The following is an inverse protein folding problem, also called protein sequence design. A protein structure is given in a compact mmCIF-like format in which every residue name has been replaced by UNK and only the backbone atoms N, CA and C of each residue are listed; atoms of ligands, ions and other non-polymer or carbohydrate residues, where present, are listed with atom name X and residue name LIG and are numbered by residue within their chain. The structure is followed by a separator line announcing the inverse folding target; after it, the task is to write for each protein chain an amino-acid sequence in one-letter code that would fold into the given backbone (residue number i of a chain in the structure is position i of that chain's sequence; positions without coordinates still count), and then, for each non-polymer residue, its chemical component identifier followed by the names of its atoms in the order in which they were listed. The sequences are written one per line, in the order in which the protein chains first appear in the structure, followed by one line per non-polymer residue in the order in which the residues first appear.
data_IF_898810603867
#
_entry.id   IF_898810603867
#
_cell.length_a   1.000
_cell.length_b   1.000
_cell.length_c   1.000
_cell.angle_alpha   90.00
_cell.angle_beta   90.00
_cell.angle_gamma   90.00
#
_symmetry.space_group_name_H-M   'P 1'
#
loop_
_entity.id
_entity.type
_entity.pdbx_description
1 polymer ?
#
# COMPACT_ATOMS: atom_id res chain seq x y z
N UNK A 1 -18.24 35.45 20.34
CA UNK A 1 -18.08 34.56 19.53
C UNK A 1 -17.20 33.90 20.78
N UNK A 2 -18.35 32.91 21.29
CA UNK A 2 -17.85 32.26 22.35
C UNK A 2 -16.43 31.09 21.85
N UNK A 3 -15.65 31.12 21.77
CA UNK A 3 -14.79 29.76 21.79
C UNK A 3 -14.45 29.77 23.27
N UNK A 4 -14.45 28.38 23.64
CA UNK A 4 -13.46 27.58 25.01
C UNK A 4 -12.85 27.46 24.70
N UNK A 5 -11.40 28.03 25.35
CA UNK A 5 -9.98 27.27 25.41
C UNK A 5 -10.07 26.27 26.65
N UNK A 6 -9.23 25.09 26.28
CA UNK A 6 -8.60 24.44 27.44
C UNK A 6 -7.39 24.13 27.34
N UNK A 7 -6.66 24.24 28.35
CA UNK A 7 -4.89 24.06 28.79
C UNK A 7 -4.25 23.60 29.59
N UNK A 8 -3.76 22.71 28.69
CA UNK A 8 -3.46 21.57 29.74
C UNK A 8 -1.58 21.33 30.00
N UNK A 9 -1.14 20.24 30.49
CA UNK A 9 0.58 20.31 30.37
C UNK A 9 0.39 18.73 31.33
N UNK A 10 1.24 18.10 30.11
CA UNK A 10 2.26 16.94 30.10
C UNK A 10 3.37 16.74 31.19
N UNK A 11 3.54 16.41 31.75
CA UNK A 11 5.09 16.56 32.81
C UNK A 11 5.72 15.23 32.62
N UNK A 12 7.15 15.26 32.15
CA UNK A 12 7.36 14.00 31.98
C UNK A 12 8.45 13.91 33.03
N UNK A 13 8.55 12.74 33.23
CA UNK A 13 9.56 12.04 34.73
C UNK A 13 10.95 12.91 35.18
N UNK A 14 10.78 12.93 36.48
CA UNK A 14 12.02 13.78 37.03
C UNK A 14 13.41 12.75 36.56
N UNK A 15 14.07 13.99 36.26
CA UNK A 15 15.77 13.81 36.69
C UNK A 15 17.08 13.69 35.30
N UNK A 16 16.28 13.23 34.47
CA UNK A 16 17.13 13.51 33.31
C UNK A 16 16.25 13.96 32.19
N UNK A 17 17.73 14.78 31.11
CA UNK A 17 16.38 15.70 30.26
C UNK A 17 16.19 14.31 28.88
N UNK A 18 15.08 14.74 28.84
CA UNK A 18 14.37 13.72 27.54
C UNK A 18 14.52 13.59 26.69
N UNK A 19 15.00 12.86 25.97
CA UNK A 19 15.29 12.14 24.22
C UNK A 19 14.12 12.88 23.67
N UNK A 20 14.39 14.66 23.20
CA UNK A 20 13.28 15.07 22.00
C UNK A 20 13.47 14.81 21.16
N UNK A 21 13.54 13.93 20.37
CA UNK A 21 13.73 13.01 19.20
C UNK A 21 12.50 12.18 19.38
N UNK A 22 12.69 11.24 20.08
CA UNK A 22 11.71 10.49 20.73
C UNK A 22 10.40 11.09 21.24
N UNK A 23 10.51 12.20 21.97
CA UNK A 23 9.41 12.93 22.62
C UNK A 23 8.84 13.73 21.43
N UNK A 24 9.24 14.46 20.46
CA UNK A 24 8.28 14.57 19.36
C UNK A 24 8.38 14.17 18.43
N UNK A 25 8.52 12.87 18.12
CA UNK A 25 8.00 11.78 17.63
C UNK A 25 6.78 10.85 18.30
N UNK A 26 6.84 10.83 19.56
CA UNK A 26 5.21 10.51 20.15
C UNK A 26 4.63 11.33 20.57
N UNK A 27 4.57 12.49 20.56
CA UNK A 27 3.88 13.46 20.82
C UNK A 27 2.83 13.94 18.77
N UNK A 28 4.03 13.82 18.11
CA UNK A 28 3.25 14.03 16.67
C UNK A 28 2.33 13.57 15.93
N UNK A 29 1.94 12.61 17.06
CA UNK A 29 0.73 11.23 16.44
C UNK A 29 -0.92 11.08 17.33
N UNK A 30 -0.23 12.24 18.52
CA UNK A 30 -1.37 12.68 19.45
C UNK A 30 -1.95 13.87 18.74
N UNK A 31 -3.52 13.31 18.06
CA UNK A 31 -4.07 14.52 17.55
C UNK A 31 -5.24 15.21 18.81
N UNK A 32 -4.97 14.34 19.49
CA UNK A 32 -6.69 14.45 20.58
C UNK A 32 -6.33 13.94 21.82
N UNK A 33 -6.36 14.62 23.18
CA UNK A 33 -6.79 14.12 24.59
C UNK A 33 -8.12 14.01 25.05
N UNK A 34 -8.35 12.97 25.48
CA UNK A 34 -9.99 12.52 26.07
C UNK A 34 -11.20 13.44 25.21
N UNK A 35 -10.86 13.01 24.05
CA UNK A 35 -11.60 13.62 23.00
C UNK A 35 -11.88 15.09 22.55
N UNK A 36 -10.74 15.73 22.95
CA UNK A 36 -10.41 17.21 22.35
C UNK A 36 -9.65 17.28 21.45
N UNK A 37 -9.23 17.91 20.72
CA UNK A 37 -8.36 18.11 19.78
C UNK A 37 -7.06 18.83 20.40
N UNK A 38 -5.71 18.37 20.88
CA UNK A 38 -4.26 18.97 21.02
C UNK A 38 -3.65 19.81 20.01
N UNK A 39 -3.34 20.71 20.35
CA UNK A 39 -1.82 21.52 20.16
C UNK A 39 -0.76 21.16 20.87
N UNK A 40 0.37 20.31 20.48
CA UNK A 40 1.77 20.92 21.30
C UNK A 40 2.25 21.57 21.49
N UNK A 41 2.46 22.36 22.15
CA UNK A 41 3.67 23.83 22.17
C UNK A 41 5.17 22.95 22.33
N UNK A 42 6.19 24.39 22.24
CA UNK A 42 7.42 23.86 22.82
C UNK A 42 7.70 23.44 24.36
N UNK A 43 8.51 22.47 24.64
CA UNK A 43 8.51 21.84 26.05
C UNK A 43 9.01 22.85 26.78
N UNK A 44 9.04 23.37 28.19
CA UNK A 44 9.93 24.01 28.83
C UNK A 44 9.90 23.39 29.91
N UNK A 45 11.26 24.24 30.74
CA UNK A 45 11.27 23.19 31.82
C UNK A 45 10.58 24.42 33.20
N UNK A 46 9.87 23.26 34.14
CA UNK A 46 9.39 24.01 35.63
C UNK A 46 10.10 23.07 36.91
N UNK A 47 10.75 23.85 37.41
CA UNK A 47 11.29 23.31 38.71
C UNK A 47 12.61 22.03 37.68
N UNK A 48 12.28 20.62 38.43
CA UNK A 48 13.22 19.26 38.20
C UNK A 48 13.04 18.79 37.21
N UNK A 49 11.54 19.28 36.57
CA UNK A 49 10.51 18.61 35.59
C UNK A 49 10.84 19.64 34.03
N UNK A 50 10.56 18.42 33.34
CA UNK A 50 10.28 18.94 31.79
C UNK A 50 8.45 19.15 31.21
N UNK A 51 7.82 20.46 31.21
CA UNK A 51 6.62 20.40 30.98
C UNK A 51 6.16 20.31 29.62
N UNK A 52 5.59 19.93 28.60
CA UNK A 52 4.93 19.88 27.47
C UNK A 52 3.63 20.81 27.53
N UNK A 53 3.12 22.15 27.37
CA UNK A 53 2.56 22.81 27.19
C UNK A 53 1.46 21.67 26.10
N UNK A 54 -0.24 22.10 26.10
CA UNK A 54 -0.81 22.18 24.99
C UNK A 54 -2.32 23.12 24.72
N UNK A 55 -2.66 23.58 23.97
CA UNK A 55 -4.01 23.96 23.35
C UNK A 55 -4.68 23.21 22.74
N UNK A 56 -6.27 23.24 23.43
CA UNK A 56 -7.71 23.16 22.82
C UNK A 56 -8.41 23.94 22.20
N UNK A 57 -9.39 23.86 21.61
CA UNK A 57 -10.48 24.64 21.07
C UNK A 57 -11.07 23.90 21.04
N UNK A 58 -12.41 24.08 21.39
CA UNK A 58 -13.60 23.49 21.25
C UNK A 58 -14.54 24.71 20.56
N UNK A 59 -14.57 24.17 19.22
CA UNK A 59 -15.57 25.01 18.60
C UNK A 59 -16.90 24.24 17.15
N UNK A 60 -17.79 24.05 17.62
CA UNK A 60 -19.01 23.41 16.65
C UNK A 60 -19.27 23.97 15.56
N UNK A 61 -18.71 25.84 15.14
CA UNK A 61 -18.98 26.25 14.17
C UNK A 61 -17.90 26.42 13.36
N UNK A 62 -16.62 26.30 13.76
CA UNK A 62 -15.54 26.66 12.73
C UNK A 62 -14.47 25.60 13.11
N UNK A 63 -14.48 24.14 11.95
CA UNK A 63 -13.51 23.30 12.31
C UNK A 63 -12.02 23.72 12.26
N UNK A 64 -11.77 24.91 10.73
CA UNK A 64 -10.84 25.77 10.71
C UNK A 64 -10.25 26.75 11.68
N UNK A 65 -10.42 26.84 12.81
CA UNK A 65 -10.59 27.83 13.39
C UNK A 65 -8.88 27.74 14.41
N UNK A 66 -8.78 26.48 14.11
CA UNK A 66 -7.53 26.35 14.65
C UNK A 66 -6.23 26.29 14.15
N UNK A 67 -6.58 25.51 12.96
CA UNK A 67 -5.76 26.33 11.56
C UNK A 67 -5.52 27.57 11.35
N UNK A 68 -6.22 28.25 11.60
CA UNK A 68 -6.36 29.68 11.08
C UNK A 68 -5.62 30.50 12.22
N UNK A 69 -5.87 29.96 13.57
CA UNK A 69 -5.07 30.55 14.60
C UNK A 69 -3.83 30.69 14.77
N UNK A 70 -3.46 29.19 14.51
CA UNK A 70 -1.50 28.84 14.38
C UNK A 70 -1.22 29.47 13.55
N UNK A 71 -1.72 30.55 12.11
CA UNK A 71 -1.21 31.78 11.23
C UNK A 71 -0.81 32.94 11.77
N UNK A 72 -1.49 33.49 13.01
CA UNK A 72 -1.37 35.02 13.51
C UNK A 72 -0.29 35.34 14.41
N UNK A 73 -0.83 34.62 15.90
CA UNK A 73 0.26 36.01 17.06
C UNK A 73 -0.05 34.63 17.82
N UNK A 74 1.53 34.42 18.49
CA UNK A 74 1.94 34.68 19.80
C UNK A 74 1.62 36.01 20.02
N UNK A 75 1.56 36.88 20.87
CA UNK A 75 1.23 36.15 22.32
C UNK A 75 -0.32 37.35 22.80
N UNK A 76 -0.50 36.91 24.29
CA UNK A 76 -1.48 37.58 24.96
C UNK A 76 -3.03 36.63 25.77
N UNK A 77 -2.89 37.27 27.08
CA UNK A 77 -3.68 36.59 28.04
C UNK A 77 -5.49 35.86 27.90
N UNK A 78 -5.58 34.87 27.49
CA UNK A 78 -6.94 34.61 27.70
C UNK A 78 -7.31 34.76 28.55
N UNK A 79 -7.85 35.93 28.62
CA UNK A 79 -9.45 36.37 29.56
C UNK A 79 -10.16 35.32 29.22
N UNK A 80 -10.39 34.05 30.29
CA UNK A 80 -11.52 33.32 30.39
C UNK A 80 -11.16 32.03 30.02
N UNK A 81 -9.64 31.28 29.96
CA UNK A 81 -9.33 30.01 30.14
C UNK A 81 -9.54 29.28 31.74
N UNK A 82 -10.53 28.13 31.25
CA UNK A 82 -11.31 27.46 32.61
C UNK A 82 -9.63 26.12 32.63
N UNK A 83 -8.83 26.41 33.61
CA UNK A 83 -7.99 25.38 33.96
C UNK A 83 -8.76 24.34 34.49
N UNK A 84 -8.46 22.76 33.18
CA UNK A 84 -8.94 21.72 33.97
C UNK A 84 -7.24 20.79 34.32
N UNK A 85 -7.60 20.62 35.65
CA UNK A 85 -6.48 19.62 35.85
C UNK A 85 -6.53 18.37 35.48
N UNK A 86 -5.48 17.85 34.78
CA UNK A 86 -5.73 16.64 33.80
C UNK A 86 -4.43 15.62 34.93
N UNK A 87 -4.67 14.60 34.46
CA UNK A 87 -3.83 13.79 35.70
C UNK A 87 -2.72 13.73 35.17
N UNK A 88 -1.50 13.80 35.70
CA UNK A 88 -0.14 13.28 35.97
C UNK A 88 -0.12 11.90 35.59
N UNK A 89 0.56 11.48 34.11
CA UNK A 89 0.93 10.01 34.18
C UNK A 89 2.61 10.34 33.23
N UNK A 90 3.32 9.42 33.54
CA UNK A 90 4.08 9.19 33.21
C UNK A 90 4.34 8.74 31.78
N UNK A 91 5.65 8.63 31.01
CA UNK A 91 5.55 7.88 29.82
C UNK A 91 5.31 6.32 29.70
N UNK A 92 5.10 5.47 30.79
CA UNK A 92 4.97 4.32 30.71
C UNK A 92 3.66 4.11 31.08
N UNK A 93 2.95 4.89 31.89
CA UNK A 93 1.37 5.11 31.99
C UNK A 93 0.57 4.96 30.66
N UNK A 94 1.32 5.61 29.81
CA UNK A 94 0.56 6.10 28.30
C UNK A 94 0.32 4.46 27.68
N UNK A 95 1.42 3.78 27.85
CA UNK A 95 1.20 2.23 27.50
C UNK A 95 -0.30 1.53 27.98
N UNK A 96 -0.14 1.94 29.62
CA UNK A 96 -1.01 1.10 30.46
C UNK A 96 -2.90 1.24 29.86
N UNK A 97 -3.12 2.99 29.28
CA UNK A 97 -4.44 3.39 29.30
C UNK A 97 -4.92 2.79 27.86
N UNK A 98 -3.83 2.40 26.45
CA UNK A 98 -3.98 2.09 25.44
C UNK A 98 -4.06 0.79 25.32
N UNK A 99 -3.85 0.01 26.15
CA UNK A 99 -4.20 -1.22 26.87
C UNK A 99 -5.55 -1.60 27.58
N UNK A 100 -5.96 -1.11 28.29
CA UNK A 100 -6.91 -1.12 28.98
C UNK A 100 -8.60 -0.78 28.44
N UNK A 101 -8.09 0.33 26.80
CA UNK A 101 -9.31 0.17 25.70
C UNK A 101 -9.57 -1.23 25.56
N UNK A 102 -9.02 -1.90 25.62
CA UNK A 102 -9.31 -3.74 25.39
C UNK A 102 -10.01 -4.28 25.98
N UNK A 103 -11.02 -3.70 26.72
CA UNK A 103 -11.68 -4.06 27.68
C UNK A 103 -13.50 -3.41 27.73
N UNK A 104 -14.21 -3.59 26.85
CA UNK A 104 -15.42 -3.05 25.58
C UNK A 104 -14.64 -1.52 25.30
N UNK A 105 -14.49 -1.84 24.22
CA UNK A 105 -13.80 -1.10 22.77
C UNK A 105 -15.41 -0.32 21.94
N UNK A 106 -15.33 0.77 21.74
CA UNK A 106 -15.99 1.29 21.49
C UNK A 106 -15.16 1.72 19.59
N UNK A 107 -15.98 0.46 18.72
CA UNK A 107 -15.27 0.79 17.16
C UNK A 107 -15.24 2.13 16.11
N UNK A 108 -14.28 2.44 16.11
CA UNK A 108 -13.66 3.29 15.15
C UNK A 108 -12.28 3.07 14.84
N UNK A 109 -12.52 2.45 13.59
CA UNK A 109 -10.88 1.61 12.49
C UNK A 109 -10.47 3.35 12.06
N UNK A 110 -9.54 3.82 12.48
CA UNK A 110 -8.55 4.95 11.97
C UNK A 110 -7.53 3.57 11.31
N UNK A 111 -7.26 4.24 9.81
CA UNK A 111 -6.72 3.25 8.99
C UNK A 111 -5.05 3.83 9.22
N UNK A 112 -4.35 3.36 10.00
CA UNK A 112 -2.86 4.19 9.82
C UNK A 112 -2.22 3.80 8.53
N UNK A 113 -1.37 4.66 8.17
CA UNK A 113 -0.20 4.86 7.06
C UNK A 113 0.56 4.32 7.38
N UNK A 114 0.75 2.98 7.94
CA UNK A 114 1.73 1.47 8.02
C UNK A 114 1.97 1.26 6.73
N UNK A 115 3.05 0.82 6.42
CA UNK A 115 2.98 0.24 4.96
C UNK A 115 2.12 -1.29 5.42
N UNK A 116 1.39 -2.03 4.47
CA UNK A 116 1.24 -2.96 4.64
C UNK A 116 2.01 -4.08 5.32
N UNK A 117 1.14 -4.58 6.30
CA UNK A 117 2.19 -5.92 6.96
C UNK A 117 2.47 -6.15 5.62
N UNK A 118 3.80 -7.20 5.73
CA UNK A 118 4.65 -7.86 4.64
C UNK A 118 3.27 -9.18 4.50
N UNK A 119 3.13 -9.38 3.06
CA UNK A 119 1.88 -10.53 3.04
C UNK A 119 2.92 -11.25 2.58
N UNK A 120 2.94 -12.46 3.87
CA UNK A 120 3.74 -14.00 3.99
C UNK A 120 3.49 -14.04 2.44
N UNK A 121 4.97 -14.57 2.12
CA UNK A 121 5.04 -15.36 0.90
C UNK A 121 4.81 -16.47 0.88
N UNK A 122 4.53 -17.15 0.22
CA UNK A 122 3.87 -19.20 0.02
C UNK A 122 5.18 -19.48 0.93
N UNK A 123 4.96 -20.76 1.81
CA UNK A 123 6.06 -21.45 2.93
C UNK A 123 7.30 -22.36 1.99
N UNK A 124 7.95 -21.83 2.90
CA UNK A 124 9.54 -21.93 2.25
C UNK A 124 9.72 -23.62 2.53
N UNK A 125 8.99 -24.38 2.86
CA UNK A 125 9.24 -26.04 2.38
C UNK A 125 9.23 -26.83 1.33
N UNK A 126 8.83 -25.72 -0.32
CA UNK A 126 9.24 -26.44 -0.98
C UNK A 126 10.42 -27.05 -1.64
N UNK A 127 10.56 -28.52 -1.69
CA UNK A 127 11.82 -29.20 -1.95
C UNK A 127 12.41 -28.79 -3.64
N UNK A 128 11.30 -27.91 -4.24
CA UNK A 128 11.87 -27.73 -5.53
C UNK A 128 11.43 -26.04 -5.27
N UNK A 129 12.77 -24.82 -5.58
CA UNK A 129 12.77 -23.34 -6.08
C UNK A 129 11.34 -23.09 -6.94
N UNK A 130 11.43 -23.91 -7.97
CA UNK A 130 10.32 -23.32 -9.19
C UNK A 130 8.74 -23.10 -8.62
N UNK A 131 8.44 -24.51 -7.66
CA UNK A 131 7.15 -24.63 -7.33
C UNK A 131 6.60 -23.14 -6.63
N UNK A 132 7.14 -22.56 -6.18
CA UNK A 132 6.52 -21.10 -6.01
C UNK A 132 5.64 -20.77 -6.96
N UNK A 133 6.12 -21.00 -8.53
CA UNK A 133 5.48 -20.69 -9.21
C UNK A 133 3.75 -21.68 -9.68
N UNK A 134 3.94 -22.19 -9.15
CA UNK A 134 2.72 -23.48 -9.10
C UNK A 134 1.30 -22.65 -9.00
N UNK A 135 0.59 -22.86 -9.55
CA UNK A 135 -0.76 -22.13 -10.07
C UNK A 135 -0.84 -20.56 -10.16
N UNK A 136 -0.04 -20.49 -10.82
CA UNK A 136 0.49 -19.21 -11.76
C UNK A 136 -0.48 -19.58 -13.37
N UNK A 137 -1.26 -18.96 -13.89
CA UNK A 137 -1.89 -19.34 -14.96
C UNK A 137 -1.44 -18.48 -15.95
N UNK A 138 -0.95 -19.54 -16.82
CA UNK A 138 0.01 -18.54 -18.00
C UNK A 138 1.30 -18.61 -17.64
N UNK A 139 1.84 -16.84 -18.11
CA UNK A 139 3.03 -16.58 -17.90
C UNK A 139 4.45 -16.90 -17.97
N UNK A 140 4.41 -18.29 -19.27
CA UNK A 140 5.70 -18.89 -19.36
C UNK A 140 6.69 -18.00 -19.60
N UNK A 141 6.92 -17.43 -20.72
CA UNK A 141 8.30 -16.64 -21.11
C UNK A 141 8.44 -16.03 -20.06
N UNK A 142 7.69 -15.21 -19.16
CA UNK A 142 7.64 -14.39 -17.82
C UNK A 142 8.82 -15.36 -17.10
N UNK A 143 7.89 -16.06 -16.56
CA UNK A 143 8.52 -17.17 -15.87
C UNK A 143 10.14 -17.10 -16.04
N UNK A 144 9.83 -17.67 -17.36
CA UNK A 144 10.92 -18.55 -18.03
C UNK A 144 12.87 -17.27 -17.63
N UNK A 145 12.13 -16.35 -18.33
CA UNK A 145 13.31 -15.35 -18.12
C UNK A 145 14.01 -14.99 -16.74
N UNK A 146 12.49 -14.66 -15.48
CA UNK A 146 12.88 -14.69 -14.61
C UNK A 146 13.29 -15.61 -13.84
N UNK A 147 13.19 -16.63 -14.28
CA UNK A 147 14.25 -18.32 -13.71
C UNK A 147 15.39 -17.56 -14.00
N UNK A 148 15.61 -17.52 -15.44
CA UNK A 148 17.14 -17.76 -15.90
C UNK A 148 18.20 -16.58 -15.53
N UNK A 149 17.60 -15.18 -14.95
CA UNK A 149 17.96 -14.20 -14.33
C UNK A 149 18.49 -14.14 -12.81
N UNK A 150 17.40 -15.10 -11.95
CA UNK A 150 17.78 -15.34 -11.02
C UNK A 150 18.85 -16.30 -10.42
N UNK A 151 18.89 -17.70 -11.71
CA UNK A 151 19.87 -18.39 -11.70
C UNK A 151 21.10 -17.90 -11.99
N UNK A 152 21.18 -16.86 -12.73
CA UNK A 152 22.94 -16.18 -12.89
C UNK A 152 22.92 -15.88 -11.73
N UNK A 153 21.71 -15.18 -11.45
CA UNK A 153 22.54 -14.03 -9.68
C UNK A 153 22.92 -14.77 -8.42
N UNK A 154 22.46 -16.24 -8.71
CA UNK A 154 22.55 -16.92 -7.31
C UNK A 154 23.95 -17.83 -7.59
N UNK A 155 24.05 -18.00 -8.97
CA UNK A 155 25.45 -18.67 -9.17
C UNK A 155 26.64 -17.63 -9.24
N UNK A 156 26.76 -16.89 -9.85
CA UNK A 156 27.63 -15.82 -10.01
C UNK A 156 27.82 -14.72 -9.43
N UNK A 157 26.66 -14.53 -8.42
CA UNK A 157 26.43 -13.28 -7.66
C UNK A 157 26.23 -11.87 -7.93
N UNK A 158 25.30 -11.06 -7.02
CA UNK A 158 24.89 -9.94 -7.74
C UNK A 158 25.22 -8.81 -9.03
N UNK A 159 26.55 -9.12 -8.82
CA UNK A 159 27.74 -8.14 -9.61
C UNK A 159 27.98 -8.64 -10.68
N UNK A 160 26.73 -10.39 -11.46
CA UNK A 160 27.26 -10.82 -12.86
C UNK A 160 25.92 -10.42 -13.10
N UNK A 161 25.15 -9.32 -12.61
CA UNK A 161 23.80 -7.98 -13.66
C UNK A 161 23.88 -6.84 -12.84
N UNK A 162 24.90 -6.26 -13.70
CA UNK A 162 24.68 -4.59 -13.27
C UNK A 162 23.04 -4.22 -12.82
N UNK A 163 21.97 -4.08 -13.23
CA UNK A 163 21.07 -3.83 -12.93
C UNK A 163 19.61 -4.93 -12.91
N UNK A 164 19.81 -5.30 -11.85
CA UNK A 164 18.92 -6.35 -11.47
C UNK A 164 17.37 -5.69 -10.58
N UNK A 165 16.96 -4.99 -12.02
CA UNK A 165 15.44 -4.14 -11.58
C UNK A 165 14.78 -4.89 -12.45
N UNK A 166 13.45 -4.46 -12.65
CA UNK A 166 12.21 -4.95 -13.54
C UNK A 166 10.89 -4.02 -13.53
N UNK A 167 11.13 -3.52 -14.82
CA UNK A 167 9.94 -2.91 -15.60
C UNK A 167 8.55 -4.33 -16.02
N UNK A 168 7.36 -4.19 -15.58
CA UNK A 168 6.31 -4.79 -15.63
C UNK A 168 5.23 -4.18 -15.93
N UNK A 169 5.12 -4.43 -17.33
CA UNK A 169 4.28 -3.67 -18.46
C UNK A 169 3.07 -4.58 -18.44
N UNK A 170 1.49 -3.82 -18.56
CA UNK A 170 0.53 -4.80 -19.09
C UNK A 170 -0.77 -4.34 -18.35
N UNK A 171 -1.81 -4.73 -19.08
CA UNK A 171 -3.22 -3.81 -18.42
C UNK A 171 -3.68 -4.78 -17.07
N UNK A 172 -4.63 -4.19 -16.44
CA UNK A 172 -4.74 -4.58 -15.06
C UNK A 172 -5.16 -5.82 -14.71
N UNK A 173 -4.99 -6.45 -13.83
CA UNK A 173 -5.66 -7.92 -13.70
C UNK A 173 -4.50 -8.98 -14.26
N UNK A 174 -3.43 -8.38 -15.22
CA UNK A 174 -2.73 -9.85 -16.03
C UNK A 174 -1.48 -10.38 -15.05
N UNK A 175 -2.20 -10.51 -13.65
CA UNK A 175 -1.00 -10.72 -12.98
C UNK A 175 0.37 -10.20 -12.28
N UNK A 176 0.33 -8.95 -12.66
CA UNK A 176 1.91 -8.67 -12.30
C UNK A 176 2.42 -8.07 -10.71
N UNK A 177 1.22 -7.90 -9.99
CA UNK A 177 1.68 -8.26 -8.27
C UNK A 177 1.68 -9.68 -7.82
N UNK A 178 1.08 -10.81 -8.35
CA UNK A 178 1.19 -11.85 -8.49
C UNK A 178 2.42 -12.59 -8.49
N UNK A 179 2.81 -12.46 -9.93
CA UNK A 179 4.52 -12.89 -10.28
C UNK A 179 5.50 -11.87 -9.72
N UNK A 180 5.05 -10.70 -8.88
CA UNK A 180 6.19 -10.49 -8.14
C UNK A 180 6.28 -10.76 -6.39
N UNK A 181 5.21 -11.07 -6.17
CA UNK A 181 5.15 -11.74 -4.78
C UNK A 181 5.45 -13.03 -4.81
N UNK A 182 5.79 -13.80 -6.07
CA UNK A 182 6.00 -15.11 -6.22
C UNK A 182 7.47 -14.77 -6.28
N UNK A 183 8.30 -14.02 -7.15
CA UNK A 183 9.33 -13.72 -7.68
C UNK A 183 10.13 -13.30 -6.27
N UNK A 184 9.69 -12.44 -5.18
CA UNK A 184 10.75 -12.32 -3.83
C UNK A 184 10.68 -14.24 -3.15
N UNK A 185 9.62 -14.61 -3.36
CA UNK A 185 9.99 -15.54 -2.38
C UNK A 185 10.74 -16.90 -3.10
N UNK A 186 10.80 -16.74 -4.56
CA UNK A 186 11.71 -17.71 -5.35
C UNK A 186 13.57 -17.13 -5.36
N UNK A 187 13.64 -15.64 -4.96
CA UNK A 187 14.50 -15.28 -5.22
C UNK A 187 15.23 -15.38 -3.65
N UNK A 188 14.60 -15.51 -2.33
CA UNK A 188 14.68 -16.21 -1.12
C UNK A 188 15.40 -17.73 -1.51
N UNK A 189 14.73 -18.38 -1.65
CA UNK A 189 14.69 -19.21 -2.04
C UNK A 189 15.94 -20.01 -2.56
N UNK A 190 16.44 -19.06 -3.66
CA UNK A 190 17.90 -19.15 -4.02
C UNK A 190 18.84 -18.27 -3.48
N UNK A 191 18.71 -17.20 -2.11
CA UNK A 191 19.42 -16.49 -1.25
C UNK A 191 19.88 -15.30 -2.10
N UNK A 192 19.56 -14.88 -2.59
CA UNK A 192 19.13 -13.77 -3.33
C UNK A 192 19.11 -12.50 -2.52
N UNK A 193 17.50 -12.87 -1.61
CA UNK A 193 17.65 -11.74 -0.48
C UNK A 193 17.80 -12.19 0.59
N UNK A 194 17.37 -11.74 1.75
CA UNK A 194 17.75 -12.08 2.89
C UNK A 194 17.27 -12.95 3.42
N UNK A 195 15.91 -13.58 3.19
CA UNK A 195 15.29 -14.59 3.53
C UNK A 195 14.06 -14.12 4.11
N UNK A 196 13.52 -13.10 4.25
CA UNK A 196 12.21 -12.60 4.83
C UNK A 196 10.75 -12.48 4.20
N UNK A 197 11.42 -13.22 2.96
CA UNK A 197 9.98 -12.87 1.50
C UNK A 197 8.99 -11.47 1.90
N UNK A 198 10.56 -10.02 2.13
CA UNK A 198 10.02 -9.21 2.26
C UNK A 198 9.41 -8.58 0.66
N UNK A 199 8.32 -8.01 0.81
CA UNK A 199 7.99 -7.04 -0.63
C UNK A 199 7.20 -6.10 0.13
N UNK A 200 7.94 -4.69 -0.22
CA UNK A 200 6.93 -3.17 -0.10
C UNK A 200 6.37 -2.76 -1.22
N UNK A 201 5.10 -3.21 -1.00
CA UNK A 201 4.17 -2.48 -2.14
C UNK A 201 3.72 -1.02 -1.88
N UNK A 202 4.26 -0.53 -2.72
CA UNK A 202 2.86 1.10 -2.66
C UNK A 202 2.89 1.36 -4.03
N UNK A 203 2.03 2.93 -4.23
CA UNK A 203 1.83 3.17 -5.35
C UNK A 203 2.47 4.42 -5.76
N UNK A 204 2.96 4.86 -6.96
CA UNK A 204 3.99 5.86 -7.65
C UNK A 204 3.31 7.44 -6.65
N UNK A 205 2.01 7.48 -6.62
CA UNK A 205 1.66 8.05 -5.70
C UNK A 205 1.96 8.36 -4.64
N UNK A 206 2.15 7.46 -4.08
CA UNK A 206 2.57 7.19 -2.28
C UNK A 206 3.76 7.73 -2.08
N UNK A 207 4.97 7.14 -3.38
CA UNK A 207 6.28 7.89 -3.09
C UNK A 207 6.05 9.58 -2.80
N UNK A 208 5.38 10.50 -3.23
CA UNK A 208 5.22 11.94 -3.30
C UNK A 208 4.57 12.52 -2.01
N UNK A 209 5.26 12.98 -1.19
CA UNK A 209 4.54 14.31 -0.05
C UNK A 209 3.73 14.87 -0.31
N UNK A 210 2.96 15.52 0.58
CA UNK A 210 2.04 16.67 0.04
C UNK A 210 2.45 17.75 0.65
N UNK A 211 3.78 18.61 0.89
CA UNK A 211 4.30 19.36 1.18
C UNK A 211 5.69 19.50 0.69
N UNK A 212 6.22 20.59 0.01
CA UNK A 212 7.62 20.85 -0.70
C UNK A 212 8.76 20.72 0.01
N UNK A 213 9.90 19.79 -0.28
CA UNK A 213 10.81 19.37 -0.20
C UNK A 213 10.91 18.29 0.98
N UNK A 214 10.00 17.49 1.29
CA UNK A 214 9.28 16.19 2.16
C UNK A 214 9.37 15.10 1.40
N UNK A 215 9.54 15.21 0.07
CA UNK A 215 9.38 13.91 -0.96
C UNK A 215 10.45 13.21 -0.97
N UNK A 216 11.62 13.70 -0.90
CA UNK A 216 13.18 12.96 -1.37
C UNK A 216 13.44 12.11 -0.39
N UNK A 217 12.50 12.74 0.99
CA UNK A 217 12.52 11.91 2.52
C UNK A 217 11.97 11.03 2.44
N UNK A 218 11.04 11.02 2.16
CA UNK A 218 9.26 9.72 2.02
C UNK A 218 10.04 8.97 0.96
N UNK A 219 10.68 8.78 -0.02
CA UNK A 219 10.94 8.17 -1.14
C UNK A 219 11.99 7.56 -0.66
N UNK A 220 13.48 8.09 0.15
CA UNK A 220 14.16 7.00 0.99
C UNK A 220 13.83 6.38 1.53
N UNK A 221 12.91 7.31 2.81
CA UNK A 221 12.20 6.07 4.10
C UNK A 221 11.49 4.87 3.04
N UNK A 222 10.89 4.97 1.94
CA UNK A 222 10.25 4.06 1.40
C UNK A 222 11.15 2.60 0.85
N UNK A 223 12.03 3.26 0.12
CA UNK A 223 12.94 2.17 -0.33
C UNK A 223 14.06 1.55 0.82
N UNK A 224 14.32 2.22 2.07
CA UNK A 224 15.16 1.82 2.75
C UNK A 224 14.03 0.80 3.67
N UNK A 225 12.89 0.88 3.78
CA UNK A 225 11.64 -0.19 4.23
C UNK A 225 11.81 -1.59 3.66
N UNK A 226 12.28 -1.67 2.07
CA UNK A 226 12.77 -2.64 1.41
C UNK A 226 13.64 -3.26 1.28
N UNK A 227 15.25 -2.52 2.04
CA UNK A 227 16.16 -3.36 1.96
C UNK A 227 16.04 -4.56 2.20
N UNK A 228 16.74 -5.65 1.47
CA UNK A 228 16.81 -6.60 2.10
C UNK A 228 16.11 -7.92 1.29
N UNK A 229 15.01 -7.31 0.47
CA UNK A 229 13.90 -7.67 -0.47
C UNK A 229 13.23 -7.31 -1.73
N UNK A 230 11.97 -6.63 -1.89
CA UNK A 230 11.93 -6.44 -3.05
C UNK A 230 11.17 -4.81 -2.54
N UNK A 231 10.81 -3.56 -3.54
CA UNK A 231 10.20 -2.76 -3.51
C UNK A 231 9.11 -2.84 -5.07
N UNK A 232 8.13 -3.01 -4.74
CA UNK A 232 6.81 -2.93 -5.96
C UNK A 232 6.12 -1.53 -6.21
N UNK A 233 6.47 -0.87 -7.07
CA UNK A 233 5.92 0.20 -7.29
C UNK A 233 4.48 0.31 -8.06
N UNK A 234 3.53 0.07 -8.04
CA UNK A 234 2.19 0.10 -8.89
C UNK A 234 1.94 1.21 -9.48
N UNK A 235 1.37 1.15 -10.79
CA UNK A 235 0.90 2.88 -11.50
C UNK A 235 2.06 3.66 -10.90
N UNK A 236 3.29 3.03 -11.57
CA UNK A 236 4.77 4.06 -11.59
C UNK A 236 4.23 5.58 -12.21
N UNK A 237 3.55 5.54 -13.27
CA UNK A 237 3.02 7.20 -13.72
C UNK A 237 2.20 8.31 -12.96
N UNK A 238 2.06 7.42 -11.57
CA UNK A 238 1.77 8.47 -10.76
C UNK A 238 2.69 9.30 -10.40
N UNK A 239 3.70 9.71 -10.74
CA UNK A 239 4.92 10.46 -10.40
C UNK A 239 5.20 11.74 -11.13
N UNK A 240 4.56 10.89 -12.61
CA UNK A 240 4.54 12.41 -13.65
C UNK A 240 3.49 12.85 -13.84
N UNK A 241 1.70 12.12 -13.33
CA UNK A 241 0.89 13.30 -13.38
C UNK A 241 0.40 13.91 -12.52
N UNK A 242 1.37 13.76 -11.05
CA UNK A 242 1.45 14.83 -10.17
C UNK A 242 2.30 15.63 -10.20
N UNK A 243 3.38 16.28 -11.23
CA UNK A 243 4.48 17.16 -11.70
C UNK A 243 3.76 18.29 -11.27
N UNK A 244 2.86 19.13 -11.40
CA UNK A 244 2.39 20.18 -11.70
C UNK A 244 3.37 21.39 -10.75
N UNK A 245 4.14 20.65 -9.89
CA UNK A 245 5.12 21.71 -8.43
C UNK A 245 6.16 20.88 -8.77
N UNK A 246 6.71 20.23 -9.31
CA UNK A 246 8.29 19.51 -9.34
C UNK A 246 8.60 18.57 -8.07
N UNK A 247 7.47 17.67 -7.42
CA UNK A 247 7.56 16.77 -6.65
C UNK A 247 8.16 15.77 -7.31
N UNK A 248 7.86 15.24 -8.60
CA UNK A 248 7.88 14.33 -8.97
C UNK A 248 8.79 13.52 -9.89
N UNK A 249 10.10 14.94 -9.71
CA UNK A 249 11.13 14.88 -10.50
C UNK A 249 12.25 14.96 -8.45
N UNK A 250 11.58 15.16 -7.77
CA UNK A 250 12.47 15.40 -6.57
C UNK A 250 12.25 13.35 -6.15
N UNK A 251 11.14 13.14 -6.09
CA UNK A 251 10.64 11.77 -6.16
C UNK A 251 11.71 10.72 -6.84
N UNK A 252 11.94 10.95 -8.52
CA UNK A 252 12.46 10.30 -9.28
C UNK A 252 14.13 10.15 -8.74
N UNK A 253 14.63 11.35 -8.90
CA UNK A 253 16.11 12.14 -8.27
C UNK A 253 16.77 11.19 -6.91
N UNK A 254 15.47 11.30 -5.77
CA UNK A 254 15.74 10.49 -5.02
C UNK A 254 15.53 8.82 -5.17
N UNK A 255 14.74 8.35 -6.00
CA UNK A 255 14.76 6.74 -6.37
C UNK A 255 15.77 6.18 -6.92
N UNK A 256 16.23 7.37 -7.72
CA UNK A 256 17.18 6.72 -9.29
C UNK A 256 18.95 6.48 -7.70
N UNK A 257 19.24 8.14 -6.63
CA UNK A 257 20.03 7.68 -6.12
C UNK A 257 20.11 6.19 -5.29
N UNK A 258 19.07 6.34 -4.97
CA UNK A 258 18.81 4.92 -3.64
C UNK A 258 18.87 3.91 -4.42
N UNK A 259 18.28 3.26 -5.97
CA UNK A 259 18.35 2.23 -6.79
C UNK A 259 19.87 1.94 -6.87
N UNK A 260 20.90 3.02 -7.14
CA UNK A 260 22.26 3.09 -6.87
C UNK A 260 22.88 2.68 -6.34
N UNK A 261 22.61 3.13 -5.14
CA UNK A 261 23.36 2.74 -3.60
C UNK A 261 22.83 1.41 -3.14
N UNK A 262 21.63 0.99 -3.43
CA UNK A 262 21.49 -0.12 -2.89
C UNK A 262 21.46 -1.43 -3.89
N UNK A 263 21.77 -1.06 -5.12
CA UNK A 263 21.78 -2.11 -6.72
C UNK A 263 22.20 -3.27 -5.75
N UNK A 264 23.05 -4.27 -4.84
CA UNK A 264 23.42 -5.37 -4.25
C UNK A 264 22.74 -5.97 -2.76
N UNK A 265 21.48 -4.76 -2.44
CA UNK A 265 20.60 -5.09 -1.36
C UNK A 265 19.02 -4.83 -1.51
N UNK A 266 18.61 -4.95 -2.49
CA UNK A 266 17.08 -4.69 -3.02
C UNK A 266 16.95 -5.16 -4.44
N UNK A 267 15.99 -5.72 -4.83
CA UNK A 267 15.25 -5.71 -6.18
C UNK A 267 14.29 -4.35 -6.13
N UNK A 268 14.00 -3.95 -7.25
CA UNK A 268 13.20 -2.52 -7.54
C UNK A 268 12.21 -3.55 -8.49
N UNK A 269 10.99 -3.45 -8.62
CA UNK A 269 9.98 -3.51 -9.87
C UNK A 269 8.96 -2.58 -9.77
N UNK A 270 8.95 -2.04 -11.10
CA UNK A 270 8.41 -0.85 -11.57
C UNK A 270 6.86 -1.19 -12.11
N UNK A 271 5.51 -0.82 -12.13
CA UNK A 271 4.64 -1.12 -12.78
C UNK A 271 3.74 -0.40 -13.17
N UNK A 272 3.25 -0.66 -14.60
CA UNK A 272 2.07 0.03 -15.05
C UNK A 272 2.09 -0.71 -16.52
N UNK A 273 1.31 0.64 -17.21
CA UNK A 273 0.48 0.93 -18.76
C UNK A 273 1.96 0.89 -19.49
N UNK A 274 2.35 0.49 -20.95
CA UNK A 274 3.34 0.39 -21.15
C UNK A 274 4.16 1.95 -21.50
N UNK A 275 2.92 2.56 -22.23
CA UNK A 275 3.36 3.91 -22.79
C UNK A 275 3.21 4.94 -21.54
N UNK A 276 2.86 4.80 -20.56
CA UNK A 276 2.60 5.44 -19.35
C UNK A 276 4.07 5.15 -18.11
N UNK A 277 4.44 4.18 -18.22
CA UNK A 277 5.79 3.65 -17.45
C UNK A 277 6.85 4.24 -18.20
N UNK A 278 6.84 4.11 -19.92
CA UNK A 278 7.65 4.84 -20.63
C UNK A 278 8.21 5.88 -20.70
N UNK A 279 6.76 6.70 -20.52
CA UNK A 279 6.66 8.60 -20.22
C UNK A 279 7.42 8.76 -18.76
N UNK A 280 7.62 7.81 -17.85
CA UNK A 280 7.96 7.99 -16.70
C UNK A 280 9.62 7.78 -16.25
N UNK A 281 10.16 6.92 -16.98
CA UNK A 281 11.00 6.51 -16.67
C UNK A 281 11.66 7.70 -17.74
N UNK A 282 11.12 8.50 -19.04
CA UNK A 282 11.84 8.65 -19.67
C UNK A 282 12.11 10.58 -19.53
N UNK A 283 11.37 10.76 -18.00
CA UNK A 283 11.43 12.24 -17.39
C UNK A 283 13.44 12.02 -16.73
N UNK A 284 13.82 11.17 -16.59
CA UNK A 284 15.50 10.99 -16.01
C UNK A 284 16.20 9.65 -16.85
N UNK A 285 17.20 10.28 -17.66
CA UNK A 285 17.81 8.92 -18.16
C UNK A 285 18.60 8.10 -17.27
N UNK A 286 18.93 8.39 -16.13
CA UNK A 286 19.56 8.07 -15.24
C UNK A 286 18.69 6.80 -14.26
N UNK A 287 17.05 7.28 -14.07
CA UNK A 287 16.40 6.29 -13.94
C UNK A 287 16.18 4.71 -14.95
N UNK A 288 16.02 5.59 -16.21
CA UNK A 288 16.10 4.70 -17.38
C UNK A 288 17.36 3.43 -17.19
N UNK A 289 18.01 3.97 -17.17
CA UNK A 289 19.17 2.83 -16.89
C UNK A 289 19.46 1.97 -16.09
N UNK A 290 18.69 2.10 -15.04
CA UNK A 290 18.78 1.54 -13.50
C UNK A 290 17.49 0.36 -13.94
N UNK A 291 17.04 0.37 -14.89
CA UNK A 291 15.83 -1.02 -15.18
C UNK A 291 16.10 -1.89 -16.20
N UNK A 292 17.09 -2.68 -16.13
CA UNK A 292 17.69 -3.83 -16.98
C UNK A 292 16.88 -4.20 -18.07
N UNK A 293 15.22 -4.28 -17.04
CA UNK A 293 14.85 -5.71 -17.53
C UNK A 293 13.55 -5.23 -17.84
N UNK A 294 12.72 -5.97 -19.09
CA UNK A 294 11.62 -5.26 -19.36
C UNK A 294 10.41 -6.60 -19.28
N UNK A 295 9.42 -7.00 -18.78
CA UNK A 295 8.68 -7.90 -18.51
C UNK A 295 7.47 -7.60 -19.07
N UNK A 296 6.68 -7.99 -19.91
CA UNK A 296 5.28 -7.65 -21.07
C UNK A 296 4.49 -8.56 -20.43
N UNK A 297 3.42 -8.18 -20.09
CA UNK A 297 2.43 -9.34 -19.51
C UNK A 297 1.01 -8.82 -20.27
N UNK A 298 0.63 -9.99 -21.49
CA UNK A 298 -0.28 -9.59 -22.54
C UNK A 298 -1.60 -10.26 -21.67
N UNK A 299 -2.74 -9.23 -21.94
CA UNK A 299 -3.95 -10.04 -21.43
C UNK A 299 -4.32 -11.80 -21.70
N UNK A 300 -5.30 -11.95 -20.89
CA UNK A 300 -5.08 -13.79 -21.12
C UNK A 300 -5.82 -13.75 -22.18
N UNK A 301 -6.11 -15.54 -22.45
CA UNK A 301 -6.61 -16.05 -23.66
C UNK A 301 -7.63 -16.33 -23.24
N UNK A 302 -9.18 -16.83 -23.50
CA UNK A 302 -10.15 -17.15 -22.73
C UNK A 302 -10.16 -18.68 -22.02
N UNK A 303 -8.80 -19.38 -22.82
CA UNK A 303 -8.45 -20.30 -22.07
C UNK A 303 -8.06 -20.31 -20.47
N UNK A 304 -6.97 -18.91 -20.56
CA UNK A 304 -6.11 -18.99 -19.73
C UNK A 304 -7.08 -18.51 -18.44
N UNK A 305 -8.27 -17.58 -18.64
CA UNK A 305 -9.18 -17.01 -18.10
C UNK A 305 -10.17 -18.12 -17.39
N UNK A 306 -10.40 -19.33 -18.18
CA UNK A 306 -11.25 -20.13 -17.73
C UNK A 306 -10.45 -21.24 -16.29
N UNK A 307 -9.29 -21.23 -16.41
CA UNK A 307 -8.32 -21.60 -15.82
C UNK A 307 -8.68 -20.80 -14.03
N UNK A 308 -8.26 -18.96 -14.50
CA UNK A 308 -8.48 -18.32 -13.67
C UNK A 308 -9.92 -18.67 -12.78
N UNK A 309 -11.06 -18.33 -13.57
CA UNK A 309 -12.63 -18.69 -13.00
C UNK A 309 -12.51 -19.69 -12.17
N UNK A 310 -11.86 -21.15 -12.53
CA UNK A 310 -12.32 -22.22 -11.60
C UNK A 310 -11.52 -22.10 -10.49
N UNK A 311 -10.19 -21.38 -10.77
CA UNK A 311 -9.31 -21.51 -9.44
C UNK A 311 -10.27 -20.61 -8.57
N UNK A 312 -10.48 -18.86 -9.10
CA UNK A 312 -11.38 -18.46 -7.73
C UNK A 312 -12.56 -19.24 -7.18
N UNK A 313 -13.32 -20.17 -8.42
CA UNK A 313 -14.30 -20.55 -7.79
C UNK A 313 -14.29 -21.25 -6.61
N UNK A 314 -13.21 -22.23 -6.76
CA UNK A 314 -12.78 -23.42 -6.00
C UNK A 314 -12.40 -23.05 -4.71
N UNK A 315 -11.45 -21.59 -4.84
CA UNK A 315 -10.96 -21.00 -3.65
C UNK A 315 -12.21 -20.69 -2.52
N UNK A 316 -13.43 -20.50 -3.04
CA UNK A 316 -14.42 -19.98 -2.40
C UNK A 316 -15.50 -21.20 -1.82
N UNK A 317 -14.92 -21.99 -2.12
CA UNK A 317 -15.56 -23.64 -2.17
C UNK A 317 -16.89 -23.60 -2.98
N UNK A 318 -16.88 -23.21 -4.40
CA UNK A 318 -17.66 -23.68 -5.64
C UNK A 318 -16.69 -24.45 -6.60
N UNK A 319 -17.66 -25.21 -7.30
CA UNK A 319 -17.28 -26.08 -8.31
C UNK A 319 -18.13 -25.58 -9.28
N UNK A 320 -17.34 -25.91 -10.60
CA UNK A 320 -17.81 -24.93 -11.66
C UNK A 320 -18.14 -26.08 -12.66
N UNK A 321 -19.73 -26.46 -12.67
CA UNK A 321 -20.31 -27.28 -13.66
C UNK A 321 -20.72 -26.57 -15.23
N UNK A 322 -19.96 -26.50 -16.23
CA UNK A 322 -20.02 -25.60 -17.12
C UNK A 322 -19.28 -26.75 -18.43
N UNK A 323 -19.33 -26.42 -19.70
CA UNK A 323 -19.17 -27.29 -20.37
C UNK A 323 -17.85 -26.07 -21.26
N UNK A 324 -16.72 -26.50 -21.26
CA UNK A 324 -15.09 -25.79 -21.80
C UNK A 324 -16.15 -25.15 -23.19
N UNK A 325 -16.58 -25.36 -23.69
CA UNK A 325 -17.21 -24.28 -25.42
C UNK A 325 -17.64 -23.56 -24.79
N UNK A 326 -18.85 -23.49 -23.89
CA UNK A 326 -19.66 -22.57 -23.72
C UNK A 326 -19.10 -21.47 -22.42
N UNK A 327 -18.14 -22.39 -21.61
CA UNK A 327 -17.22 -20.94 -20.77
C UNK A 327 -16.19 -20.24 -21.49
N UNK A 328 -15.54 -21.09 -22.61
CA UNK A 328 -14.93 -19.87 -23.35
C UNK A 328 -15.56 -18.79 -24.35
N UNK A 329 -17.13 -19.23 -24.81
CA UNK A 329 -17.72 -18.40 -25.02
C UNK A 329 -18.64 -17.19 -24.16
N UNK A 330 -18.65 -17.40 -22.96
CA UNK A 330 -19.24 -16.36 -21.57
C UNK A 330 -17.70 -15.64 -21.64
N UNK A 331 -16.27 -16.37 -21.62
CA UNK A 331 -15.22 -15.50 -21.46
C UNK A 331 -14.90 -14.34 -22.34
N UNK A 332 -15.11 -15.36 -23.64
CA UNK A 332 -14.90 -14.04 -24.73
C UNK A 332 -15.92 -12.75 -25.08
N UNK A 333 -16.74 -13.02 -24.49
CA UNK A 333 -18.03 -11.75 -24.35
C UNK A 333 -17.18 -11.08 -23.29
N UNK A 334 -16.59 -11.37 -21.61
CA UNK A 334 -16.46 -10.90 -21.13
C UNK A 334 -15.09 -10.06 -21.66
N UNK A 335 -14.08 -10.52 -22.53
CA UNK A 335 -13.01 -10.31 -22.92
C UNK A 335 -12.88 -9.01 -24.06
N UNK A 336 -13.81 -9.35 -24.74
CA UNK A 336 -14.24 -7.78 -25.94
C UNK A 336 -14.84 -6.91 -25.59
N UNK A 337 -15.42 -6.81 -24.15
CA UNK A 337 -16.35 -6.06 -23.22
C UNK A 337 -15.21 -4.55 -23.18
N UNK A 338 -15.69 -3.62 -22.87
CA UNK A 338 -15.28 -1.98 -23.07
C UNK A 338 -14.12 -1.82 -21.68
N UNK A 339 -14.91 -2.19 -20.47
CA UNK A 339 -14.07 -2.53 -19.46
C UNK A 339 -13.06 -3.93 -18.98
N UNK A 340 -13.00 -4.49 -19.92
CA UNK A 340 -12.34 -5.70 -19.11
C UNK A 340 -10.91 -5.41 -18.83
N UNK A 341 -10.57 -6.11 -17.78
CA UNK A 341 -9.81 -6.14 -17.12
C UNK A 341 -8.87 -7.32 -16.19
N UNK A 342 -9.04 -8.61 -17.35
CA UNK A 342 -8.44 -10.06 -17.51
C UNK A 342 -9.13 -10.44 -15.69
N UNK A 343 -7.87 -10.71 -14.96
CA UNK A 343 -8.49 -11.48 -13.90
C UNK A 343 -9.67 -10.98 -12.78
N UNK A 344 -9.33 -9.18 -13.12
CA UNK A 344 -10.38 -8.76 -11.88
C UNK A 344 -11.95 -8.50 -12.40
N UNK A 345 -12.06 -8.55 -13.83
CA UNK A 345 -12.98 -8.81 -14.77
C UNK A 345 -14.08 -10.80 -14.41
N UNK A 346 -12.88 -11.41 -14.51
CA UNK A 346 -13.14 -12.79 -13.57
C UNK A 346 -13.76 -12.81 -12.55
N UNK A 347 -13.05 -11.67 -11.26
CA UNK A 347 -13.07 -12.17 -9.91
C UNK A 347 -14.97 -11.47 -9.62
N UNK A 348 -14.85 -10.23 -10.88
CA UNK A 348 -16.51 -9.64 -10.74
C UNK A 348 -17.24 -10.56 -11.25
N UNK A 349 -17.13 -11.46 -12.24
CA UNK A 349 -18.05 -12.86 -13.20
C UNK A 349 -18.13 -13.56 -11.88
N UNK A 350 -16.87 -14.11 -11.37
CA UNK A 350 -17.07 -15.69 -10.31
C UNK A 350 -18.32 -14.19 -8.89
N UNK A 351 -18.30 -13.22 -8.55
CA UNK A 351 -18.87 -12.83 -7.60
C UNK A 351 -20.04 -12.75 -7.94
N UNK A 352 -21.02 -12.28 -8.86
CA UNK A 352 -21.82 -12.04 -9.13
C UNK A 352 -22.74 -14.18 -9.20
N UNK A 353 -22.04 -14.93 -10.55
CA UNK A 353 -22.23 -15.77 -10.48
C UNK A 353 -22.37 -16.13 -9.14
N UNK A 354 -21.77 -16.57 -8.04
CA UNK A 354 -21.87 -17.15 -7.02
C UNK A 354 -23.58 -16.71 -6.54
N UNK A 355 -23.98 -15.39 -6.77
CA UNK A 355 -24.88 -14.99 -5.98
C UNK A 355 -26.04 -15.56 -6.68
N UNK A 356 -26.30 -15.44 -8.14
CA UNK A 356 -27.07 -16.32 -9.02
C UNK A 356 -27.31 -17.99 -8.55
N UNK A 357 -26.18 -18.58 -8.50
CA UNK A 357 -26.11 -19.87 -7.86
C UNK A 357 -26.29 -19.83 -6.81
N UNK A 358 -26.88 -19.03 -5.89
CA UNK A 358 -26.48 -19.19 -4.24
C UNK A 358 -28.57 -19.10 -4.22
N UNK A 359 -28.82 -18.50 -5.23
CA UNK A 359 -30.58 -18.18 -5.14
C UNK A 359 -31.42 -19.80 -5.96
N UNK A 360 -30.81 -20.04 -6.71
CA UNK A 360 -31.45 -21.25 -7.39
C UNK A 360 -30.66 -22.60 -7.08
N UNK A 361 -30.02 -22.62 -6.42
CA UNK A 361 -29.48 -24.13 -5.89
C UNK A 361 -28.86 -23.58 -4.84
N UNK A 362 -29.10 -25.21 -3.56
CA UNK A 362 -28.81 -25.71 -2.42
C UNK A 362 -27.08 -26.19 -2.10
N UNK A 363 -26.41 -26.19 -3.57
CA UNK A 363 -24.75 -26.96 -3.96
C UNK A 363 -24.33 -25.65 -3.91
N UNK A 364 -23.17 -25.91 -3.86
CA UNK A 364 -22.01 -25.20 -4.44
C UNK A 364 -21.19 -25.06 -5.48
N UNK A 365 -22.57 -25.17 -6.26
CA UNK A 365 -22.03 -25.54 -7.59
C UNK A 365 -22.63 -23.95 -8.84
N UNK A 366 -21.52 -23.87 -9.94
CA UNK A 366 -21.48 -22.54 -10.64
C UNK A 366 -22.36 -23.34 -11.93
N UNK A 367 -22.85 -23.02 -12.50
CA UNK A 367 -23.82 -23.56 -13.86
C UNK A 367 -23.31 -22.77 -14.79
N UNK A 368 -23.60 -23.01 -16.27
CA UNK A 368 -23.65 -22.32 -17.13
C UNK A 368 -24.51 -20.96 -17.07
N UNK A 369 -25.66 -21.57 -17.07
CA UNK A 369 -27.05 -21.00 -16.15
C UNK A 369 -26.84 -19.07 -15.84
N UNK A 370 -26.14 -19.60 -14.24
CA UNK A 370 -25.40 -18.65 -13.09
C UNK A 370 -24.33 -17.96 -14.04
N UNK A 371 -23.51 -18.27 -14.92
CA UNK A 371 -22.85 -17.52 -15.57
C UNK A 371 -23.39 -16.64 -16.76
N UNK A 372 -24.41 -16.79 -17.37
CA UNK A 372 -24.98 -16.35 -18.17
C UNK A 372 -25.82 -14.92 -17.73
N UNK A 373 -26.20 -15.13 -16.49
CA UNK A 373 -27.01 -14.72 -16.07
C UNK A 373 -26.13 -13.39 -15.12
N UNK A 374 -25.04 -13.90 -14.70
CA UNK A 374 -24.13 -13.05 -14.44
C UNK A 374 -23.87 -11.88 -14.97
N UNK A 375 -23.56 -12.43 -16.39
CA UNK A 375 -22.33 -11.89 -17.35
C UNK A 375 -23.34 -9.69 -17.71
N UNK A 376 -24.45 -9.98 -17.88
CA UNK A 376 -25.06 -8.60 -18.13
C UNK A 376 -24.62 -7.45 -17.01
N UNK A 377 -24.48 -7.96 -15.78
CA UNK A 377 -24.10 -7.07 -14.48
C UNK A 377 -22.51 -6.75 -14.94
N UNK A 378 -21.55 -7.70 -15.91
CA UNK A 378 -20.19 -7.51 -15.49
C UNK A 378 -19.87 -6.49 -16.73
N UNK A 379 -20.93 -6.58 -17.67
CA UNK A 379 -20.95 -5.72 -18.87
C UNK A 379 -21.69 -4.31 -18.61
N UNK A 380 -22.21 -4.24 -17.83
CA UNK A 380 -22.86 -3.23 -17.52
C UNK A 380 -22.47 -1.98 -16.48
N UNK A 381 -21.93 -0.69 -16.55
CA UNK A 381 -21.57 0.21 -15.21
C UNK A 381 -22.62 -0.13 -14.20
N UNK A 382 -21.75 -0.24 -13.24
CA UNK A 382 -21.91 -0.29 -11.67
C UNK A 382 -22.09 1.44 -11.66
N UNK A 383 -23.42 1.75 -11.93
CA UNK A 383 -23.60 3.06 -11.41
C UNK A 383 -23.76 3.02 -9.99
N UNK A 384 -23.22 2.82 -9.16
CA UNK A 384 -23.07 3.36 -7.87
C UNK A 384 -23.14 4.53 -7.32
N UNK A 385 -24.56 4.66 -6.92
CA UNK A 385 -24.85 5.82 -6.59
C UNK A 385 -24.37 6.47 -5.44
N UNK A 386 -22.90 7.25 -5.03
CA UNK A 386 -22.94 7.82 -3.96
C UNK A 386 -24.52 8.37 -3.42
N UNK A 387 -25.05 7.84 -2.56
CA UNK A 387 -26.47 8.49 -2.06
C UNK A 387 -25.97 9.67 -0.93
N UNK A 388 -25.80 10.89 -1.36
CA UNK A 388 -25.01 11.62 -0.40
C UNK A 388 -26.00 11.95 0.55
N UNK A 389 -25.64 11.85 1.81
CA UNK A 389 -25.88 12.28 3.50
C UNK A 389 -24.93 13.29 3.93
#
# INVERSE_FOLDING_TARGET
MDCSFKRGTVRLTEGVEPNWDEVAARLDFVREVCGVPVCFQRARREGDSWVVPFLSAESERHPDAADVMLERYTPYEALGAERVDVPTATVDELEVMTLLSKGEAPAVRAKALVPEEPTPGPDPEAADPESVFDGLVGMDEQKEMLIKLSTALAKHGRSAVECFHFVFVGNPGTGKTELASRLVSYLDSLGVTDGTHKMVKVSGSELMADYVGQTGNKVRRIVDSAVGGMLFIDEFYGLSVKDAGGYGHEAIDALTERLDTLQDKLVCVVAGYPKEVDQTLDLNPGLRDRFGYRVEFPDYTPEELAEILVSIAGRRGFTVACNDEALADVLERLRTSKDFSNARSVRRLVDHAVVEASCDHDEAVITEKDLLAALPQCLTKSKVRRAGF
#
